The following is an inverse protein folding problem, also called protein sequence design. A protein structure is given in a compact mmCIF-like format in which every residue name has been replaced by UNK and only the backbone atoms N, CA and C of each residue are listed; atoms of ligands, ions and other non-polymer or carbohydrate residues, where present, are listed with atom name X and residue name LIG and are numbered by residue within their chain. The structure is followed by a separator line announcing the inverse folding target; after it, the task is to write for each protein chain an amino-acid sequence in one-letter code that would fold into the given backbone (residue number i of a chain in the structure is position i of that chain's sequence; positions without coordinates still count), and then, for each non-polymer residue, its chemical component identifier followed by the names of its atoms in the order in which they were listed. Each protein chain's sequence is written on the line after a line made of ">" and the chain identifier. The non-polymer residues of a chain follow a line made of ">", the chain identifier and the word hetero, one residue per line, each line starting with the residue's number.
data_IF_537917560771
#
_entry.id   IF_537917560771
#
_cell.length_a   1.000
_cell.length_b   1.000
_cell.length_c   1.000
_cell.angle_alpha   90.00
_cell.angle_beta   90.00
_cell.angle_gamma   90.00
#
_symmetry.space_group_name_H-M   'P 1'
#
loop_
_entity.id
_entity.type
_entity.pdbx_description
1 polymer ?
#
# COMPACT_ATOMS: atom_id res chain seq x y z
N UNK A 1 -19.59 31.00 6.15
CA UNK A 1 -18.48 30.72 5.77
C UNK A 1 -17.65 30.26 6.81
N UNK A 2 -16.32 29.40 6.35
CA UNK A 2 -15.59 28.75 7.79
C UNK A 2 -14.50 28.65 6.94
N UNK A 3 -13.42 29.45 7.62
CA UNK A 3 -11.91 29.42 6.84
C UNK A 3 -11.45 28.73 7.18
N UNK A 4 -11.81 26.96 7.95
CA UNK A 4 -11.29 25.53 8.19
C UNK A 4 -10.23 25.51 7.04
N UNK A 5 -10.58 25.36 5.61
CA UNK A 5 -9.56 24.43 4.10
C UNK A 5 -8.58 25.36 4.26
N UNK A 6 -8.44 26.97 5.26
CA UNK A 6 -6.70 27.56 4.85
C UNK A 6 -5.63 27.06 6.09
N UNK A 7 -6.28 26.65 6.99
CA UNK A 7 -5.99 26.64 8.61
C UNK A 7 -6.27 24.68 9.10
N UNK A 8 -4.81 24.55 9.77
CA UNK A 8 -4.91 22.82 10.49
C UNK A 8 -5.13 22.98 11.86
N UNK A 9 -5.93 24.52 12.02
CA UNK A 9 -6.20 24.80 13.60
C UNK A 9 -7.69 23.42 14.17
N UNK A 10 -6.68 23.43 15.31
CA UNK A 10 -7.72 21.99 15.92
C UNK A 10 -7.03 20.55 15.35
N UNK A 11 -6.17 20.77 14.75
CA UNK A 11 -5.66 19.29 13.98
C UNK A 11 -5.43 17.84 15.07
N UNK A 12 -5.12 17.76 16.14
CA UNK A 12 -5.57 16.92 17.24
C UNK A 12 -6.89 16.60 17.18
N UNK A 13 -7.96 17.39 17.25
CA UNK A 13 -8.99 16.91 17.74
C UNK A 13 -9.76 16.61 16.41
N UNK A 14 -9.05 16.83 15.16
CA UNK A 14 -9.52 16.07 13.83
C UNK A 14 -9.15 14.77 14.06
N UNK A 15 -8.18 14.54 14.57
CA UNK A 15 -7.05 13.29 14.59
C UNK A 15 -7.95 12.15 15.63
N UNK A 16 -8.69 12.79 16.34
CA UNK A 16 -9.01 12.07 17.21
C UNK A 16 -10.60 11.82 16.89
N UNK A 17 -11.40 12.59 15.84
CA UNK A 17 -12.37 12.28 15.40
C UNK A 17 -12.02 10.73 14.38
N UNK A 18 -10.91 11.27 13.83
CA UNK A 18 -11.00 10.24 12.67
C UNK A 18 -10.00 8.58 12.79
N UNK A 19 -9.51 9.09 14.38
CA UNK A 19 -9.28 7.14 14.55
C UNK A 19 -10.02 6.65 15.91
N UNK A 20 -11.18 7.25 15.50
CA UNK A 20 -12.40 6.26 16.18
C UNK A 20 -12.36 4.83 16.22
N UNK A 21 -12.70 4.17 16.91
CA UNK A 21 -12.80 2.83 16.79
C UNK A 21 -13.74 2.13 16.01
N UNK A 22 -13.88 0.78 15.31
CA UNK A 22 -15.19 0.46 14.76
C UNK A 22 -16.51 0.41 15.14
N UNK A 23 -16.81 0.19 16.60
CA UNK A 23 -17.67 0.49 17.15
C UNK A 23 -18.01 1.75 16.70
N UNK A 24 -18.12 3.30 17.23
CA UNK A 24 -18.25 4.23 17.20
C UNK A 24 -18.23 4.78 15.58
N UNK A 25 -17.85 3.94 14.87
CA UNK A 25 -17.72 4.30 12.96
C UNK A 25 -19.57 3.54 13.11
N UNK A 26 -19.92 2.60 13.21
CA UNK A 26 -21.36 1.79 13.08
C UNK A 26 -22.06 2.88 13.76
N UNK A 27 -21.81 3.44 14.96
CA UNK A 27 -23.14 4.42 15.14
C UNK A 27 -23.04 5.80 14.30
N UNK A 28 -21.89 6.07 14.14
CA UNK A 28 -21.65 7.33 13.23
C UNK A 28 -22.50 6.90 12.01
N UNK A 29 -22.38 5.59 11.32
CA UNK A 29 -22.70 5.64 9.87
C UNK A 29 -24.50 5.22 9.74
N UNK A 30 -25.10 4.96 11.46
CA UNK A 30 -26.39 4.87 11.46
C UNK A 30 -26.82 5.83 11.88
N UNK A 31 -25.79 7.27 12.28
CA UNK A 31 -27.00 8.36 12.30
C UNK A 31 -26.42 9.45 11.28
N UNK A 32 -25.57 9.21 10.84
CA UNK A 32 -25.86 9.78 8.97
C UNK A 32 -26.80 9.18 8.09
N UNK A 33 -26.92 8.11 7.38
CA UNK A 33 -27.83 7.69 7.32
C UNK A 33 -29.31 7.70 7.49
N UNK A 34 -29.56 8.34 8.56
CA UNK A 34 -30.76 8.84 9.45
C UNK A 34 -30.83 10.34 9.07
N UNK A 35 -29.64 10.86 8.69
CA UNK A 35 -29.68 12.28 8.47
C UNK A 35 -29.89 12.86 7.05
N UNK A 36 -29.12 11.75 5.71
CA UNK A 36 -29.24 11.58 4.80
C UNK A 36 -30.27 11.46 4.24
N UNK A 37 -30.83 12.27 2.63
CA UNK A 37 -32.46 11.64 2.26
C UNK A 37 -32.03 10.44 1.46
N UNK A 38 -33.08 10.01 1.28
CA UNK A 38 -32.88 8.73 0.91
C UNK A 38 -32.16 8.17 -0.53
N UNK A 39 -32.06 9.06 -1.42
CA UNK A 39 -31.63 9.29 -2.75
C UNK A 39 -29.84 9.37 -2.32
N UNK A 40 -29.41 10.15 -1.36
CA UNK A 40 -27.71 10.11 -0.89
C UNK A 40 -27.25 8.73 0.02
N UNK A 41 -28.48 8.17 0.39
CA UNK A 41 -28.09 6.91 1.27
C UNK A 41 -26.96 6.37 0.61
N UNK A 42 -25.79 5.85 1.15
CA UNK A 42 -25.13 4.72 0.50
C UNK A 42 -25.99 3.55 0.36
N UNK A 43 -25.84 2.51 -0.41
CA UNK A 43 -26.12 1.21 -0.36
C UNK A 43 -25.72 0.17 0.62
N UNK A 44 -23.97 0.74 0.84
CA UNK A 44 -22.71 -0.52 1.24
C UNK A 44 -22.54 0.89 2.34
N UNK A 45 -21.95 -0.05 3.36
CA UNK A 45 -21.26 0.96 4.56
C UNK A 45 -20.16 1.04 4.38
N UNK A 46 -19.27 2.35 4.71
CA UNK A 46 -17.82 3.08 4.18
C UNK A 46 -17.11 1.93 5.19
N UNK A 47 -16.03 1.82 4.34
CA UNK A 47 -14.92 1.50 4.55
C UNK A 47 -13.66 2.12 4.99
N UNK A 48 -13.23 1.88 6.09
CA UNK A 48 -11.95 2.40 6.55
C UNK A 48 -10.99 2.95 5.74
N UNK A 49 -10.01 4.11 5.81
CA UNK A 49 -9.07 4.38 4.79
C UNK A 49 -8.08 3.03 4.42
N UNK A 50 -7.69 2.33 5.49
CA UNK A 50 -6.97 1.27 5.71
C UNK A 50 -7.34 0.53 4.49
N UNK A 51 -8.54 -0.01 4.56
CA UNK A 51 -9.43 -1.35 4.04
C UNK A 51 -9.77 -1.24 2.56
N UNK A 52 -9.64 0.14 2.64
CA UNK A 52 -10.14 0.41 0.85
C UNK A 52 -8.73 0.09 0.11
N UNK A 53 -9.99 -0.22 -0.72
CA UNK A 53 -9.01 -1.08 -2.59
C UNK A 53 -8.21 0.00 -3.00
N UNK A 54 -6.68 0.12 -3.25
CA UNK A 54 -5.89 0.76 -3.66
C UNK A 54 -5.51 0.57 -5.06
N UNK A 55 -5.36 -0.67 -5.03
CA UNK A 55 -4.70 -1.16 -6.08
C UNK A 55 -5.52 -2.35 -7.11
N UNK A 56 -5.18 -2.20 -8.46
CA UNK A 56 -5.62 -3.23 -9.44
C UNK A 56 -6.29 -4.85 -8.71
N UNK A 57 -5.37 -5.42 -8.72
CA UNK A 57 -5.39 -6.69 -7.48
C UNK A 57 -6.30 -7.17 -6.95
N UNK A 58 -6.81 -5.52 -6.10
CA UNK A 58 -7.31 -5.71 -4.96
C UNK A 58 -9.00 -5.80 -5.40
N UNK A 59 -9.32 -4.75 -6.65
CA UNK A 59 -10.45 -4.58 -7.59
C UNK A 59 -10.78 -5.78 -7.90
N UNK A 60 -10.03 -6.58 -8.24
CA UNK A 60 -10.61 -7.82 -9.44
C UNK A 60 -11.10 -7.59 -10.72
N UNK A 61 -12.14 -6.48 -10.92
CA UNK A 61 -12.64 -6.39 -11.97
C UNK A 61 -12.42 -4.42 -12.19
N UNK A 62 -12.38 -4.20 -13.36
CA UNK A 62 -12.13 -2.58 -13.51
C UNK A 62 -13.18 -2.07 -14.48
N UNK A 63 -13.68 -0.77 -14.28
CA UNK A 63 -14.85 -0.18 -15.12
C UNK A 63 -14.11 -0.42 -16.24
N UNK A 64 -15.57 -0.64 -17.46
CA UNK A 64 -15.23 -1.38 -18.87
C UNK A 64 -15.59 -3.08 -18.46
N UNK A 65 -15.52 -3.57 -17.50
CA UNK A 65 -15.70 -4.96 -17.45
C UNK A 65 -17.45 -5.66 -17.64
N UNK A 66 -17.28 -6.51 -18.12
CA UNK A 66 -18.65 -7.68 -18.24
C UNK A 66 -18.89 -8.30 -16.91
N UNK A 67 -19.67 -7.97 -15.87
CA UNK A 67 -20.07 -8.76 -14.99
C UNK A 67 -21.20 -9.75 -15.02
N UNK A 68 -21.23 -10.63 -14.11
CA UNK A 68 -22.80 -11.21 -13.82
C UNK A 68 -22.81 -11.16 -12.43
N UNK A 69 -24.38 -10.31 -11.93
CA UNK A 69 -24.62 -10.61 -10.67
C UNK A 69 -25.05 -11.63 -9.99
N UNK A 70 -24.16 -12.20 -9.17
CA UNK A 70 -24.69 -13.87 -8.65
C UNK A 70 -25.77 -13.53 -7.35
N UNK A 71 -25.54 -12.38 -6.62
CA UNK A 71 -26.43 -12.31 -4.78
C UNK A 71 -28.03 -12.66 -5.46
N UNK A 72 -28.35 -12.97 -4.61
CA UNK A 72 -29.94 -13.47 -4.62
C UNK A 72 -30.29 -12.22 -4.06
N UNK A 73 -31.89 -11.85 -5.35
CA UNK A 73 -32.19 -11.15 -5.43
C UNK A 73 -33.26 -11.23 -6.92
N UNK A 74 -33.72 -9.80 -7.14
CA UNK A 74 -34.58 -9.28 -7.99
C UNK A 74 -33.64 -9.32 -9.89
N UNK A 75 -32.05 -9.25 -9.18
CA UNK A 75 -31.13 -9.01 -10.78
C UNK A 75 -30.04 -9.80 -10.67
N UNK A 76 -30.52 -11.25 -9.90
CA UNK A 76 -29.69 -12.68 -10.09
C UNK A 76 -29.71 -13.03 -11.88
N UNK A 77 -28.58 -13.25 -12.54
CA UNK A 77 -28.20 -14.08 -13.81
C UNK A 77 -28.33 -12.29 -14.50
N UNK A 78 -28.08 -11.27 -14.13
CA UNK A 78 -28.34 -10.75 -15.57
C UNK A 78 -26.98 -9.81 -15.14
N UNK A 79 -26.25 -9.82 -16.80
CA UNK A 79 -25.23 -9.07 -16.93
C UNK A 79 -25.18 -7.95 -17.50
N UNK A 80 -24.43 -7.43 -16.67
CA UNK A 80 -23.89 -6.01 -16.63
C UNK A 80 -22.59 -5.32 -16.82
N UNK A 81 -22.42 -4.02 -17.28
CA UNK A 81 -20.78 -3.53 -17.25
C UNK A 81 -20.78 -2.71 -16.24
N UNK A 82 -19.48 -2.99 -15.58
CA UNK A 82 -18.67 -1.92 -14.79
C UNK A 82 -18.96 -1.21 -14.89
N UNK A 83 -19.62 0.19 -14.38
CA UNK A 83 -19.22 1.76 -14.94
C UNK A 83 -18.39 2.67 -13.62
N UNK A 84 -18.19 2.37 -12.52
CA UNK A 84 -17.46 2.92 -11.75
C UNK A 84 -17.11 1.92 -10.32
N UNK A 85 -15.84 2.63 -9.66
CA UNK A 85 -15.96 2.23 -8.94
C UNK A 85 -16.33 2.90 -7.36
N UNK A 86 -16.83 2.59 -6.41
CA UNK A 86 -17.03 3.94 -5.10
C UNK A 86 -15.82 3.12 -4.39
N UNK A 87 -15.21 3.92 -4.12
CA UNK A 87 -13.57 3.56 -3.33
C UNK A 87 -13.78 4.14 -1.89
N UNK A 88 -15.18 4.60 -1.42
CA UNK A 88 -15.76 4.66 0.05
C UNK A 88 -15.85 3.59 0.53
N UNK A 89 -16.52 2.80 -0.68
CA UNK A 89 -17.51 1.55 -0.10
C UNK A 89 -16.80 0.05 -0.43
N UNK A 90 -15.75 0.31 -0.69
CA UNK A 90 -15.16 -0.69 -1.83
C UNK A 90 -16.20 -1.74 -2.81
N UNK A 91 -17.21 -0.93 -3.43
CA UNK A 91 -18.15 -0.90 -4.15
C UNK A 91 -18.09 -1.34 -5.45
N UNK A 92 -18.60 -1.69 -6.54
CA UNK A 92 -18.95 -1.62 -7.78
C UNK A 92 -20.40 -0.91 -8.27
N UNK A 93 -20.29 0.27 -9.21
CA UNK A 93 -21.56 0.83 -9.50
C UNK A 93 -21.53 0.12 -11.23
N UNK A 94 -22.84 -0.47 -11.03
CA UNK A 94 -22.91 -1.30 -12.51
C UNK A 94 -24.12 -0.25 -13.09
N UNK A 95 -23.77 -0.64 -14.52
CA UNK A 95 -24.73 0.05 -15.34
C UNK A 95 -26.15 -0.44 -15.68
N UNK A 96 -27.44 0.04 -16.50
CA UNK A 96 -28.51 -0.21 -16.35
C UNK A 96 -29.19 -1.41 -16.00
N UNK A 97 -28.25 -2.56 -16.51
CA UNK A 97 -28.86 -4.10 -16.46
C UNK A 97 -28.94 -4.24 -14.35
N UNK A 98 -27.82 -3.44 -14.09
CA UNK A 98 -27.38 -4.31 -12.72
C UNK A 98 -28.51 -3.46 -11.15
N UNK A 99 -28.50 -3.84 -10.12
CA UNK A 99 -28.92 -3.48 -9.04
C UNK A 99 -29.66 -1.79 -8.92
N UNK A 100 -30.83 -1.94 -9.03
CA UNK A 100 -31.50 -0.16 -9.12
C UNK A 100 -32.31 -0.18 -7.75
N UNK A 101 -32.66 0.94 -7.61
CA UNK A 101 -33.58 1.22 -6.05
C UNK A 101 -34.52 2.64 -7.07
N UNK A 102 -35.97 2.07 -6.78
CA UNK A 102 -36.29 3.87 -6.83
C UNK A 102 -36.75 4.30 -6.02
N UNK A 103 -36.11 6.20 -6.12
CA UNK A 103 -36.49 6.96 -5.24
C UNK A 103 -36.69 7.71 -5.21
N UNK A 104 -37.46 9.17 -4.56
CA UNK A 104 -37.60 10.14 -4.72
C UNK A 104 -36.57 11.31 -4.86
N UNK A 105 -36.44 11.65 -6.25
CA UNK A 105 -34.94 13.20 -6.06
C UNK A 105 -35.94 14.74 -5.82
N UNK A 106 -35.52 15.33 -5.73
CA UNK A 106 -35.38 16.96 -5.81
C UNK A 106 -35.21 17.14 -7.11
N UNK A 107 -36.06 18.59 -7.43
CA UNK A 107 -35.19 18.82 -9.05
C UNK A 107 -34.26 19.75 -9.21
N UNK A 108 -33.44 19.82 -7.79
CA UNK A 108 -32.18 20.35 -8.78
C UNK A 108 -31.29 19.09 -8.68
N UNK A 109 -31.46 18.10 -9.02
CA UNK A 109 -30.91 17.08 -9.03
C UNK A 109 -31.88 16.15 -10.73
N UNK A 110 -32.71 16.48 -11.15
CA UNK A 110 -33.11 16.01 -12.49
C UNK A 110 -31.91 16.38 -13.60
N UNK A 111 -32.21 14.71 -14.67
CA UNK A 111 -31.69 14.83 -15.50
C UNK A 111 -32.54 15.44 -16.70
N UNK A 112 -32.31 15.79 -17.88
CA UNK A 112 -32.95 16.47 -18.74
C UNK A 112 -34.04 15.50 -19.46
N UNK A 113 -35.36 15.63 -19.17
CA UNK A 113 -36.65 14.85 -20.11
C UNK A 113 -36.72 14.20 -18.92
N UNK A 114 -36.68 14.23 -17.51
CA UNK A 114 -37.08 13.88 -16.35
C UNK A 114 -38.71 14.26 -16.03
N UNK A 115 -39.13 13.29 -16.18
CA UNK A 115 -41.54 14.14 -16.17
C UNK A 115 -41.80 13.86 -14.51
N UNK A 116 -40.57 12.81 -13.86
CA UNK A 116 -41.28 12.25 -12.32
C UNK A 116 -40.42 12.43 -11.31
N UNK A 117 -40.68 12.84 -10.30
CA UNK A 117 -39.98 12.57 -9.02
C UNK A 117 -39.30 11.45 -8.63
N UNK A 118 -39.70 10.04 -9.45
CA UNK A 118 -39.34 8.86 -8.89
C UNK A 118 -38.27 8.73 -9.62
N UNK A 119 -36.70 8.10 -9.69
CA UNK A 119 -35.80 8.05 -10.55
C UNK A 119 -35.40 6.70 -10.00
N UNK A 120 -34.98 5.99 -10.94
CA UNK A 120 -34.37 4.32 -10.60
C UNK A 120 -32.66 5.17 -10.39
N UNK A 121 -32.00 4.93 -9.17
CA UNK A 121 -30.57 4.86 -8.84
C UNK A 121 -30.06 3.54 -9.14
N UNK A 122 -28.25 3.34 -9.03
CA UNK A 122 -27.91 2.29 -9.06
C UNK A 122 -27.61 1.99 -7.71
N UNK A 123 -27.36 0.96 -7.71
CA UNK A 123 -27.11 1.00 -5.89
C UNK A 123 -25.53 0.05 -6.16
N UNK A 124 -24.36 0.53 -5.22
CA UNK A 124 -23.06 -0.53 -5.35
C UNK A 124 -22.96 -2.10 -4.84
N UNK A 125 -22.68 -3.00 -5.46
CA UNK A 125 -22.38 -4.29 -4.82
C UNK A 125 -21.28 -4.43 -4.17
N UNK A 126 -20.96 -5.93 -4.39
CA UNK A 126 -19.98 -5.69 -2.98
C UNK A 126 -18.96 -6.81 -4.54
N UNK A 127 -17.62 -7.07 -3.81
CA UNK A 127 -17.32 -8.10 -5.03
C UNK A 127 -17.42 -8.91 -5.01
N UNK A 128 -17.96 -9.96 -4.12
CA UNK A 128 -18.34 -11.07 -4.16
C UNK A 128 -19.60 -11.77 -4.50
N UNK A 129 -20.58 -10.49 -4.63
CA UNK A 129 -22.07 -10.00 -5.39
C UNK A 129 -21.92 -10.72 -6.96
N UNK A 130 -20.65 -10.01 -7.57
CA UNK A 130 -20.80 -10.38 -8.54
C UNK A 130 -19.34 -10.97 -9.35
N UNK A 131 -19.88 -11.52 -10.57
CA UNK A 131 -18.78 -12.52 -11.26
C UNK A 131 -18.25 -12.44 -12.52
N UNK A 132 -16.66 -12.06 -13.55
CA UNK A 132 -16.61 -12.00 -14.60
C UNK A 132 -16.90 -12.90 -15.48
N UNK A 133 -17.83 -11.70 -16.91
CA UNK A 133 -17.99 -12.58 -17.95
C UNK A 133 -17.24 -12.67 -19.15
N UNK A 134 -16.47 -13.26 -19.24
CA UNK A 134 -15.78 -13.84 -20.73
C UNK A 134 -16.41 -14.30 -22.04
N UNK A 135 -16.46 -14.07 -22.83
CA UNK A 135 -16.79 -14.32 -24.07
C UNK A 135 -15.13 -15.53 -24.46
N UNK A 136 -15.33 -16.93 -24.26
CA UNK A 136 -14.26 -17.89 -24.83
C UNK A 136 -14.83 -18.53 -26.04
N UNK A 137 -13.71 -19.45 -26.60
CA UNK A 137 -13.90 -20.27 -27.27
C UNK A 137 -14.45 -21.32 -26.57
N UNK A 138 -15.56 -22.04 -27.95
CA UNK A 138 -15.90 -23.30 -27.24
C UNK A 138 -15.12 -24.56 -27.55
N UNK A 139 -14.65 -25.39 -26.65
CA UNK A 139 -13.48 -26.36 -26.86
C UNK A 139 -14.31 -27.59 -28.21
N UNK A 140 -16.11 -27.57 -28.02
CA UNK A 140 -16.34 -28.67 -28.63
C UNK A 140 -16.55 -28.08 -30.22
N UNK A 141 -16.61 -26.85 -30.16
CA UNK A 141 -17.70 -25.96 -31.50
C UNK A 141 -16.00 -24.94 -31.96
N UNK A 142 -15.02 -25.57 -32.13
CA UNK A 142 -14.25 -24.27 -32.72
C UNK A 142 -14.40 -23.33 -33.83
N UNK A 143 -14.54 -22.27 -33.62
CA UNK A 143 -14.77 -20.56 -34.13
C UNK A 143 -16.40 -20.44 -33.38
N UNK A 144 -16.62 -21.00 -32.57
CA UNK A 144 -18.30 -20.63 -31.71
C UNK A 144 -17.60 -20.06 -30.82
N UNK A 145 -18.46 -19.16 -30.18
CA UNK A 145 -17.70 -18.48 -28.82
C UNK A 145 -18.90 -18.38 -27.82
N UNK A 146 -18.68 -18.81 -26.86
CA UNK A 146 -19.65 -19.23 -25.86
C UNK A 146 -19.53 -17.69 -24.63
N UNK A 147 -20.54 -17.74 -24.17
CA UNK A 147 -20.73 -16.48 -23.01
C UNK A 147 -20.23 -17.30 -21.73
N UNK A 148 -18.96 -16.90 -21.13
CA UNK A 148 -19.23 -18.05 -19.86
C UNK A 148 -19.36 -16.99 -18.45
N UNK A 149 -19.42 -17.28 -17.33
CA UNK A 149 -19.33 -16.53 -16.12
C UNK A 149 -18.09 -17.16 -15.63
N UNK A 150 -17.33 -16.81 -15.13
CA UNK A 150 -15.85 -17.07 -14.28
C UNK A 150 -15.73 -16.82 -13.09
N UNK A 151 -15.73 -18.21 -12.56
CA UNK A 151 -16.27 -18.56 -11.08
C UNK A 151 -15.29 -17.82 -10.08
N UNK A 152 -13.60 -17.77 -10.49
CA UNK A 152 -13.16 -16.72 -9.93
C UNK A 152 -11.62 -16.48 -10.26
N UNK A 153 -10.82 -15.68 -10.48
CA UNK A 153 -9.73 -15.23 -10.83
C UNK A 153 -8.24 -15.16 -9.84
N UNK A 154 -7.88 -15.42 -10.49
CA UNK A 154 -6.05 -15.52 -9.64
C UNK A 154 -5.12 -14.16 -10.83
N UNK A 155 -4.34 -13.76 -10.77
CA UNK A 155 -3.54 -12.67 -10.65
C UNK A 155 -2.13 -13.65 -11.12
N UNK A 156 -1.21 -13.42 -11.78
CA UNK A 156 -0.76 -14.12 -12.61
C UNK A 156 0.48 -13.27 -13.50
N UNK A 157 1.82 -12.90 -12.70
CA UNK A 157 2.59 -11.91 -13.27
C UNK A 157 2.22 -10.99 -13.51
N UNK A 158 2.93 -10.05 -14.47
CA UNK A 158 2.09 -8.84 -14.78
C UNK A 158 2.70 -8.21 -16.21
N UNK A 159 1.99 -7.57 -16.76
CA UNK A 159 2.68 -6.84 -18.14
C UNK A 159 2.54 -4.94 -17.84
N UNK A 160 2.80 -4.90 -18.84
CA UNK A 160 2.69 -3.25 -19.38
C UNK A 160 1.65 -3.08 -20.13
N UNK A 161 0.78 -2.31 -19.73
CA UNK A 161 -0.21 -2.11 -20.65
C UNK A 161 -0.58 -0.79 -20.90
N UNK A 162 -0.35 -0.73 -22.40
CA UNK A 162 -0.14 1.04 -23.11
C UNK A 162 -1.25 1.40 -23.14
N UNK A 163 -3.07 1.06 -23.01
CA UNK A 163 -3.72 1.77 -22.55
C UNK A 163 -4.10 2.10 -21.65
N UNK A 164 -3.58 1.38 -20.26
CA UNK A 164 -3.94 2.04 -19.18
C UNK A 164 -2.47 2.94 -18.25
N UNK A 165 -1.77 2.97 -19.46
CA UNK A 165 0.03 3.29 -19.01
C UNK A 165 0.79 2.82 -17.54
N UNK A 166 0.77 1.57 -17.46
CA UNK A 166 0.70 0.68 -16.31
C UNK A 166 1.25 -0.49 -16.22
N UNK A 167 1.78 -0.92 -14.99
CA UNK A 167 1.80 -2.51 -15.00
C UNK A 167 0.41 -2.89 -14.01
N UNK A 168 0.27 -3.87 -15.13
CA UNK A 168 -1.28 -4.49 -15.00
C UNK A 168 -0.92 -6.29 -14.64
N UNK A 169 -1.54 -6.84 -13.58
CA UNK A 169 -1.29 -8.26 -13.51
C UNK A 169 -2.39 -9.02 -14.92
N UNK A 170 -1.27 -10.21 -15.21
CA UNK A 170 -2.39 -11.10 -15.95
C UNK A 170 -4.05 -11.74 -15.04
N UNK A 171 -4.58 -11.43 -15.19
CA UNK A 171 -6.07 -12.32 -15.08
C UNK A 171 -6.22 -14.02 -15.43
N UNK A 172 -5.88 -14.74 -14.71
CA UNK A 172 -5.89 -16.35 -15.01
C UNK A 172 -7.56 -16.71 -14.75
N UNK A 173 -8.00 -17.70 -15.26
CA UNK A 173 -9.47 -17.87 -14.26
C UNK A 173 -8.53 -19.17 -13.53
N UNK A 174 -9.36 -19.40 -12.16
CA UNK A 174 -8.75 -20.06 -11.14
C UNK A 174 -8.80 -21.73 -11.80
N UNK A 175 -7.27 -22.58 -11.67
CA UNK A 175 -7.67 -23.93 -11.76
C UNK A 175 -7.08 -23.58 -13.62
N UNK A 176 -7.23 -22.93 -14.35
CA UNK A 176 -6.87 -23.09 -15.77
C UNK A 176 -5.49 -21.60 -16.13
N UNK A 177 -4.42 -22.10 -15.83
CA UNK A 177 -3.80 -20.84 -16.01
C UNK A 177 -3.42 -20.19 -16.86
N UNK A 178 -3.13 -20.87 -18.04
CA UNK A 178 -3.61 -20.26 -19.88
C UNK A 178 -4.28 -19.78 -20.19
N UNK A 179 -5.59 -19.40 -19.57
CA UNK A 179 -6.84 -19.06 -19.52
C UNK A 179 -6.84 -17.26 -18.92
N UNK A 180 -6.04 -16.82 -20.11
CA UNK A 180 -5.93 -15.12 -19.18
C UNK A 180 -7.24 -14.34 -19.87
N UNK A 181 -8.12 -13.78 -19.23
CA UNK A 181 -8.83 -12.41 -19.67
C UNK A 181 -8.36 -11.52 -19.43
N UNK A 182 -8.30 -11.01 -20.68
CA UNK A 182 -7.51 -9.25 -21.35
C UNK A 182 -8.67 -8.36 -20.14
N UNK A 183 -7.87 -7.09 -19.51
CA UNK A 183 -8.35 -6.15 -19.01
C UNK A 183 -9.31 -4.98 -19.76
N UNK A 184 -10.38 -4.69 -19.72
CA UNK A 184 -10.95 -3.67 -20.31
C UNK A 184 -10.50 -2.27 -21.29
N UNK A 185 -10.51 -2.24 -22.36
CA UNK A 185 -9.92 -0.86 -23.04
C UNK A 185 -10.53 0.21 -22.28
N UNK A 186 -9.86 1.04 -21.85
CA UNK A 186 -10.85 2.36 -20.98
C UNK A 186 -11.19 3.26 -22.35
N UNK A 187 -12.03 4.28 -21.61
CA UNK A 187 -12.67 5.07 -22.32
C UNK A 187 -11.38 6.22 -22.99
N UNK A 188 -10.67 7.03 -23.66
CA UNK A 188 -9.53 8.16 -23.48
C UNK A 188 -10.25 9.40 -23.74
N UNK A 189 -9.72 10.06 -22.97
CA UNK A 189 -9.90 11.17 -22.15
C UNK A 189 -9.71 12.08 -23.12
N UNK A 190 -9.84 13.08 -23.48
CA UNK A 190 -9.26 14.38 -24.12
C UNK A 190 -8.55 15.33 -23.26
N UNK A 191 -7.30 15.89 -23.43
CA UNK A 191 -6.69 16.45 -22.76
C UNK A 191 -6.93 17.69 -22.31
N UNK A 192 -7.03 18.17 -21.00
CA UNK A 192 -7.96 19.68 -20.68
C UNK A 192 -6.56 20.82 -20.64
N UNK A 193 -7.18 21.65 -20.46
CA UNK A 193 -6.29 23.15 -21.03
C UNK A 193 -5.16 23.51 -19.68
N UNK A 194 -5.10 23.04 -18.66
CA UNK A 194 -4.07 22.67 -18.12
C UNK A 194 -2.79 21.32 -18.18
N UNK A 195 -3.29 20.23 -19.05
CA UNK A 195 -2.30 19.69 -19.28
C UNK A 195 -1.41 19.69 -20.52
N UNK A 196 0.16 19.19 -20.50
CA UNK A 196 1.19 19.94 -21.35
C UNK A 196 1.19 18.67 -22.22
N UNK A 197 1.10 18.81 -23.60
CA UNK A 197 1.41 18.24 -24.26
C UNK A 197 2.48 16.94 -23.80
N UNK A 198 2.20 15.80 -24.61
CA UNK A 198 3.13 14.36 -24.59
C UNK A 198 4.58 14.61 -25.21
N UNK A 199 4.67 15.27 -25.93
CA UNK A 199 6.35 15.31 -26.64
C UNK A 199 6.98 16.49 -25.77
N UNK A 200 6.12 17.71 -25.62
CA UNK A 200 6.92 18.92 -24.37
C UNK A 200 7.08 18.09 -23.27
N UNK A 201 6.18 17.36 -22.86
CA UNK A 201 6.23 17.00 -21.23
C UNK A 201 7.82 15.65 -21.01
N UNK A 202 7.70 15.09 -22.36
CA UNK A 202 8.99 14.13 -22.30
C UNK A 202 10.52 14.46 -22.79
N UNK A 203 10.52 15.79 -23.37
CA UNK A 203 11.81 16.20 -23.81
C UNK A 203 12.57 16.21 -22.97
N UNK A 204 13.57 15.98 -23.01
CA UNK A 204 15.19 16.02 -22.33
C UNK A 204 15.75 17.71 -22.50
N UNK A 205 15.52 18.18 -21.39
CA UNK A 205 15.89 19.65 -21.64
C UNK A 205 17.19 19.42 -20.48
N UNK A 206 17.49 18.63 -19.56
CA UNK A 206 18.43 18.39 -18.61
C UNK A 206 19.49 17.31 -19.45
N UNK A 207 20.76 17.15 -19.11
CA UNK A 207 22.09 16.54 -19.05
C UNK A 207 22.86 16.90 -17.76
N UNK A 208 23.94 15.95 -17.40
CA UNK A 208 25.06 16.09 -16.59
C UNK A 208 25.98 16.49 -17.03
N UNK A 209 26.29 17.88 -17.37
CA UNK A 209 27.45 18.24 -18.29
C UNK A 209 28.99 18.43 -17.06
N UNK A 210 28.71 18.66 -16.01
CA UNK A 210 30.16 19.47 -15.23
C UNK A 210 29.90 18.82 -14.00
N UNK A 211 30.93 18.64 -13.59
CA UNK A 211 31.29 18.05 -11.87
C UNK A 211 31.78 19.26 -11.08
N UNK A 212 31.97 20.23 -11.92
CA UNK A 212 32.68 21.68 -10.84
C UNK A 212 31.61 22.45 -10.51
N UNK A 213 30.59 22.87 -11.47
CA UNK A 213 29.42 23.71 -11.68
C UNK A 213 28.19 22.90 -10.86
N UNK A 214 27.21 22.97 -10.08
CA UNK A 214 26.52 22.37 -9.42
C UNK A 214 25.17 22.61 -10.73
N UNK A 215 24.18 22.09 -10.86
CA UNK A 215 22.89 22.64 -11.85
C UNK A 215 22.40 23.58 -11.57
N UNK A 216 21.64 23.85 -10.21
CA UNK A 216 21.20 24.30 -9.24
C UNK A 216 21.72 25.40 -8.46
N UNK A 217 21.44 26.86 -8.69
CA UNK A 217 22.05 27.79 -8.22
C UNK A 217 22.15 28.20 -6.68
N UNK A 218 23.01 28.28 -6.29
CA UNK A 218 23.71 27.87 -4.71
C UNK A 218 22.38 28.80 -3.59
N UNK A 219 21.75 29.59 -4.45
CA UNK A 219 20.89 30.76 -3.78
C UNK A 219 19.22 30.19 -3.82
N UNK A 220 18.81 29.03 -4.57
CA UNK A 220 17.73 28.40 -4.42
C UNK A 220 17.59 26.90 -3.67
N UNK A 221 19.55 26.37 -3.04
CA UNK A 221 19.15 25.44 -2.25
C UNK A 221 18.33 26.08 -0.44
N UNK A 222 18.22 27.03 -0.59
CA UNK A 222 17.52 27.09 0.57
C UNK A 222 15.65 27.11 0.29
N UNK A 223 15.51 27.12 -0.85
CA UNK A 223 13.77 26.29 -1.72
C UNK A 223 13.77 25.35 -1.44
N UNK A 224 14.80 24.57 -2.16
CA UNK A 224 14.61 23.17 -2.43
C UNK A 224 14.79 22.61 -0.85
N UNK A 225 15.91 23.10 0.14
CA UNK A 225 15.62 22.04 1.08
C UNK A 225 16.11 23.31 2.47
N UNK A 226 15.36 22.84 3.85
CA UNK A 226 15.46 22.91 4.83
C UNK A 226 17.14 22.56 5.73
N UNK A 227 17.91 24.01 4.82
CA UNK A 227 19.34 24.11 5.60
C UNK A 227 19.60 24.05 6.95
N UNK A 228 18.26 24.29 8.11
CA UNK A 228 18.87 24.02 10.04
C UNK A 228 17.74 22.93 10.08
N UNK A 229 17.83 22.01 9.33
CA UNK A 229 16.86 20.41 9.47
C UNK A 229 17.96 20.05 10.73
N UNK A 230 17.03 19.92 11.75
CA UNK A 230 17.34 19.26 13.08
C UNK A 230 17.67 18.01 12.54
N UNK A 231 17.00 17.29 11.97
CA UNK A 231 17.48 15.55 11.53
C UNK A 231 18.83 15.67 10.85
N UNK A 232 19.68 16.78 10.25
CA UNK A 232 21.17 17.06 10.27
C UNK A 232 21.83 17.04 10.72
N UNK A 233 21.89 15.73 11.49
CA UNK A 233 23.02 15.54 12.43
C UNK A 233 24.64 15.31 11.88
N UNK A 234 25.44 16.19 11.93
CA UNK A 234 26.48 16.49 11.66
C UNK A 234 27.32 14.61 11.50
N UNK A 235 28.69 14.45 11.18
CA UNK A 235 29.59 13.45 11.71
C UNK A 235 30.57 14.23 12.13
N UNK A 236 30.70 13.50 13.59
CA UNK A 236 32.31 13.74 14.44
C UNK A 236 33.63 13.97 13.56
N UNK A 237 34.09 14.81 14.14
CA UNK A 237 35.78 14.97 13.43
C UNK A 237 35.98 14.68 14.42
N UNK A 238 37.90 14.08 13.80
CA UNK A 238 38.34 13.73 14.93
C UNK A 238 38.98 14.80 16.21
N UNK A 239 38.70 16.05 15.82
CA UNK A 239 39.13 16.95 16.62
C UNK A 239 37.81 16.99 17.83
N UNK A 240 36.49 16.78 17.43
CA UNK A 240 35.28 16.82 18.40
C UNK A 240 36.09 15.63 18.92
N UNK A 241 35.91 14.44 18.31
CA UNK A 241 36.45 13.15 19.32
C UNK A 241 37.37 13.57 20.54
N UNK A 242 38.59 14.18 20.15
CA UNK A 242 39.47 14.59 21.03
C UNK A 242 39.05 15.76 22.27
N UNK A 243 38.02 16.54 21.46
CA UNK A 243 37.09 17.71 22.84
C UNK A 243 36.32 16.34 23.45
N UNK A 244 35.59 16.13 23.32
CA UNK A 244 34.41 15.39 23.68
C UNK A 244 35.28 14.00 24.50
N UNK A 245 36.68 13.64 24.63
CA UNK A 245 37.07 12.89 25.41
C UNK A 245 38.28 13.34 26.86
N UNK A 246 37.50 13.35 27.63
CA UNK A 246 39.01 13.91 28.59
C UNK A 246 39.84 13.04 28.35
N UNK A 247 41.28 13.78 29.09
CA UNK A 247 42.80 13.51 28.72
C UNK A 247 42.81 12.30 29.93
N UNK A 248 43.65 11.34 29.20
CA UNK A 248 43.74 10.04 30.50
C UNK A 248 44.92 10.89 31.42
N UNK A 249 44.94 10.42 32.68
CA UNK A 249 45.25 10.50 34.16
C UNK A 249 46.64 10.06 33.79
N UNK A 250 47.83 10.81 33.94
CA UNK A 250 48.97 9.99 34.06
C UNK A 250 49.06 9.04 34.88
N UNK A 251 49.51 8.38 34.71
CA UNK A 251 49.90 6.40 35.85
C UNK A 251 50.52 7.14 36.46
N UNK A 252 50.81 6.53 38.15
CA UNK A 252 51.41 6.56 38.85
C UNK A 252 52.90 6.06 38.85
N UNK A 253 53.96 6.17 39.69
CA UNK A 253 55.02 5.51 39.87
C UNK A 253 54.92 3.95 40.22
N UNK A 254 53.93 4.03 40.80
CA UNK A 254 53.08 2.34 41.26
C UNK A 254 52.89 1.86 40.61
N UNK A 255 51.99 2.16 40.15
CA UNK A 255 51.25 1.71 38.72
C UNK A 255 52.19 1.57 37.85
N UNK A 256 53.05 2.27 37.29
CA UNK A 256 53.98 1.79 36.17
C UNK A 256 54.65 0.74 36.73
N UNK A 257 54.83 0.75 37.81
CA UNK A 257 55.79 -0.60 38.37
C UNK A 257 54.96 -2.14 38.09
N UNK A 258 53.90 -1.74 38.92
CA UNK A 258 53.09 -3.10 38.22
C UNK A 258 52.74 -3.12 37.29
N UNK A 259 52.50 -1.84 36.00
CA UNK A 259 51.98 -2.32 34.37
C UNK A 259 53.43 -2.95 34.12
N UNK A 260 54.55 -2.78 34.78
CA UNK A 260 55.88 -3.23 33.93
C UNK A 260 55.92 -4.48 34.43
N UNK A 261 55.64 -5.21 35.95
CA UNK A 261 55.68 -6.53 36.84
C UNK A 261 54.81 -7.20 36.21
N UNK A 262 53.33 -6.66 35.69
CA UNK A 262 52.26 -7.21 34.55
C UNK A 262 52.54 -7.82 33.23
N UNK A 263 53.60 -7.19 32.37
CA UNK A 263 54.06 -7.30 30.81
C UNK A 263 55.12 -8.24 31.52
N UNK A 264 55.85 -8.13 32.16
CA UNK A 264 56.70 -9.17 32.88
C UNK A 264 55.87 -10.38 33.04
N UNK A 265 55.06 -10.59 33.91
CA UNK A 265 54.08 -11.58 33.87
C UNK A 265 53.63 -12.16 32.60
N UNK A 266 53.12 -11.27 31.70
CA UNK A 266 52.39 -11.60 30.39
C UNK A 266 52.97 -12.68 29.67
N UNK A 267 54.56 -12.39 29.81
CA UNK A 267 55.74 -12.62 28.75
C UNK A 267 55.95 -13.98 29.66
N UNK A 268 56.22 -14.29 30.70
CA UNK A 268 56.37 -15.73 31.32
C UNK A 268 55.16 -16.62 30.78
N UNK A 269 55.59 -17.81 29.97
CA UNK A 269 55.27 -19.00 28.86
C UNK A 269 53.88 -19.06 30.30
N UNK A 270 52.75 -18.82 29.75
CA UNK A 270 51.60 -19.81 30.61
C UNK A 270 51.42 -20.95 30.71
N UNK A 271 51.59 -22.22 31.62
CA UNK A 271 51.76 -22.90 31.83
C UNK A 271 49.98 -23.71 31.53
N UNK A 272 50.04 -24.42 30.43
CA UNK A 272 48.95 -24.85 29.44
C UNK A 272 49.00 -26.11 30.10
N UNK A 273 47.50 -26.71 30.64
CA UNK A 273 47.25 -28.31 31.02
C UNK A 273 48.17 -29.20 29.65
N UNK A 274 49.02 -30.27 29.99
CA UNK A 274 49.58 -30.77 29.47
C UNK A 274 48.19 -32.14 29.12
N UNK A 275 48.92 -32.71 28.02
CA UNK A 275 47.72 -33.81 27.95
C UNK A 275 48.11 -35.25 28.98
N UNK A 276 48.91 -34.93 29.73
CA UNK A 276 49.74 -36.57 30.53
C UNK A 276 48.67 -35.78 31.53
N UNK A 277 48.99 -34.39 31.90
CA UNK A 277 48.34 -34.35 33.40
C UNK A 277 46.66 -34.33 33.27
N UNK A 278 46.08 -33.86 31.83
CA UNK A 278 44.59 -34.56 31.94
C UNK A 278 44.38 -35.89 31.64
N UNK A 279 45.16 -36.48 31.37
CA UNK A 279 44.53 -37.96 31.11
C UNK A 279 45.25 -38.70 32.95
N UNK A 280 46.68 -37.95 33.62
CA UNK A 280 46.46 -39.01 34.97
C UNK A 280 45.18 -37.93 36.27
N UNK A 281 44.67 -36.49 35.81
CA UNK A 281 43.74 -36.31 36.14
C UNK A 281 41.96 -37.14 35.86
N UNK A 282 42.19 -37.81 34.86
CA UNK A 282 41.05 -38.54 34.66
C UNK A 282 41.14 -39.79 34.87
N UNK A 283 41.91 -40.81 35.28
CA UNK A 283 42.47 -41.63 35.74
C UNK A 283 41.95 -41.57 36.92
N UNK A 284 42.28 -40.41 37.84
CA UNK A 284 41.75 -40.31 39.29
C UNK A 284 40.47 -39.95 39.44
N UNK A 285 39.77 -39.16 38.78
CA UNK A 285 38.35 -39.13 38.34
C UNK A 285 37.55 -40.46 38.35
N UNK A 286 38.15 -41.33 37.53
CA UNK A 286 37.80 -42.76 37.17
C UNK A 286 37.43 -43.68 38.49
N UNK A 287 39.01 -43.38 39.55
CA UNK A 287 39.05 -44.27 39.94
C UNK A 287 38.44 -43.92 41.14
N UNK A 288 38.20 -42.64 41.86
CA UNK A 288 37.13 -42.29 42.57
C UNK A 288 35.66 -42.34 42.74
N UNK A 289 35.33 -42.27 41.55
CA UNK A 289 33.96 -42.66 40.90
C UNK A 289 33.52 -43.91 41.03
N UNK A 290 34.50 -45.00 40.79
CA UNK A 290 34.33 -46.50 40.97
C UNK A 290 34.85 -46.85 42.42
N UNK A 291 35.07 -46.13 43.19
CA UNK A 291 35.14 -46.57 44.76
C UNK A 291 34.08 -45.74 45.24
N UNK A 292 32.97 -45.15 44.84
CA UNK A 292 32.06 -44.30 45.60
C UNK A 292 30.77 -44.87 44.84
N UNK A 293 30.93 -45.84 44.04
CA UNK A 293 29.80 -46.86 43.69
C UNK A 293 29.98 -48.28 44.49
#
# INVERSE_FOLDING_TARGET
>A
MSYKYISKAGDRFIKQLAGRTHKDRLAINAMQTKMYPEFMKPSLPPAAEEEQFSGVRKWKFLPGDRVVVVKEGKFRGNISKVFSHDKKTNGYMLDENGPTRQVPVPKEYWTEGQKTHMTLIPQAVRQEDIKLVADIDDPDAPGKVRTVAVHDIVFRGSYYDENYKKMMPYRCVAGQEDLVIPWPVPEQTADGALATDPQTAREQTFFVETAVRTPIPNAALYTVRNHKSKYRRGTLTTRDIARLVAPKMPMTESEKAYAKQKEERANIPTHKLTDDDKEAIGAKLYEHFTKNL
#
